data_IF_080140112844
#
_entry.id   IF_080140112844
#
_cell.length_a   1.000
_cell.length_b   1.000
_cell.length_c   1.000
_cell.angle_alpha   90.00
_cell.angle_beta   90.00
_cell.angle_gamma   90.00
#
_symmetry.space_group_name_H-M   'P 1'
#
loop_
_entity.id
_entity.type
_entity.pdbx_description
1 polymer ?
#
# COMPACT_ATOMS: atom_id res chain seq x y z
N UNK A 1 9.59 -15.17 10.52
CA UNK A 1 8.11 -14.75 11.34
C UNK A 1 7.15 -14.94 10.01
N UNK A 2 5.97 -15.06 10.76
CA UNK A 2 4.45 -14.74 9.80
C UNK A 2 4.22 -13.56 10.30
N UNK A 3 2.85 -13.10 9.42
CA UNK A 3 2.32 -11.63 9.41
C UNK A 3 1.69 -11.54 10.66
N UNK A 4 0.95 -12.21 11.24
CA UNK A 4 0.42 -12.58 12.64
C UNK A 4 1.69 -12.34 13.90
N UNK A 5 2.61 -13.13 13.28
CA UNK A 5 3.68 -13.46 14.72
C UNK A 5 4.25 -11.16 14.60
N UNK A 6 3.78 -10.46 13.96
CA UNK A 6 4.56 -8.73 13.86
C UNK A 6 3.24 -8.46 14.14
N UNK A 7 1.90 -8.80 14.33
CA UNK A 7 0.76 -8.06 14.74
C UNK A 7 0.12 -6.94 13.50
N UNK A 8 0.22 -7.72 11.81
CA UNK A 8 0.15 -7.13 10.80
C UNK A 8 -0.56 -7.87 9.78
N UNK A 9 -1.55 -7.55 9.21
CA UNK A 9 -2.25 -8.21 8.08
C UNK A 9 -1.79 -7.70 6.82
N UNK A 10 -2.41 -8.30 5.92
CA UNK A 10 -2.46 -7.61 4.47
C UNK A 10 -3.82 -8.09 3.70
N UNK A 11 -4.77 -7.10 3.26
CA UNK A 11 -6.23 -7.06 2.62
C UNK A 11 -5.44 -6.58 0.81
N UNK A 12 -6.68 -6.53 0.32
CA UNK A 12 -6.36 -6.22 -1.05
C UNK A 12 -7.76 -5.01 -0.57
N UNK A 13 -6.86 -3.85 -1.75
CA UNK A 13 -7.87 -2.76 -1.74
C UNK A 13 -9.47 -2.30 -1.98
N UNK A 14 -10.38 -2.20 -1.10
CA UNK A 14 -11.30 -1.93 -1.18
C UNK A 14 -12.25 -1.36 -2.31
N UNK A 15 -12.01 -0.51 -2.49
CA UNK A 15 -12.48 0.33 -3.59
C UNK A 15 -12.70 -0.35 -4.95
N UNK A 16 -13.82 -1.02 -5.32
CA UNK A 16 -13.21 -1.35 -6.81
C UNK A 16 -14.03 -0.10 -7.28
N UNK A 17 -13.04 0.17 -8.79
CA UNK A 17 -13.82 1.77 -9.39
C UNK A 17 -14.89 1.76 -10.42
N UNK A 18 -14.96 0.61 -10.94
CA UNK A 18 -16.37 0.51 -12.14
C UNK A 18 -17.58 0.12 -11.22
N UNK A 19 -17.58 0.00 -9.83
CA UNK A 19 -18.75 -0.22 -9.14
C UNK A 19 -18.90 0.68 -7.75
N UNK A 20 -18.12 1.88 -7.93
CA UNK A 20 -18.09 2.93 -7.09
C UNK A 20 -18.33 4.27 -7.77
N UNK A 21 -18.49 4.34 -9.09
CA UNK A 21 -18.42 5.66 -10.66
C UNK A 21 -18.92 7.16 -9.93
N UNK A 22 -20.18 6.87 -9.17
CA UNK A 22 -20.69 7.99 -8.49
C UNK A 22 -20.52 8.78 -7.35
N UNK A 23 -19.46 7.88 -6.43
CA UNK A 23 -18.49 8.61 -5.47
C UNK A 23 -17.40 8.86 -6.00
N UNK A 24 -16.60 8.16 -7.20
CA UNK A 24 -15.19 9.02 -7.52
C UNK A 24 -15.69 10.05 -7.89
N UNK A 25 -14.00 10.63 -7.53
CA UNK A 25 -13.76 12.39 -7.90
C UNK A 25 -12.53 12.56 -8.43
N UNK A 26 -12.47 13.37 -9.55
CA UNK A 26 -11.23 13.15 -10.41
C UNK A 26 -10.46 14.28 -9.49
N UNK A 27 -10.67 14.95 -9.09
CA UNK A 27 -9.88 16.18 -7.64
C UNK A 27 -10.21 15.97 -6.41
N UNK A 28 -10.05 16.06 -5.23
CA UNK A 28 -10.45 16.42 -3.97
C UNK A 28 -11.49 17.67 -3.95
N UNK A 29 -12.35 17.02 -3.14
CA UNK A 29 -13.08 18.57 -2.81
C UNK A 29 -13.46 17.99 -1.23
N UNK A 30 -14.68 19.27 -0.85
CA UNK A 30 -15.13 18.95 0.47
C UNK A 30 -16.26 17.54 0.56
N UNK A 31 -16.05 16.88 1.28
CA UNK A 31 -16.44 15.17 2.12
C UNK A 31 -15.93 14.47 1.35
N UNK A 32 -14.65 14.65 0.48
CA UNK A 32 -13.60 13.47 0.14
C UNK A 32 -12.32 13.35 0.59
N UNK A 33 -12.25 11.53 0.34
CA UNK A 33 -10.86 11.30 0.88
C UNK A 33 -10.02 10.69 0.23
N UNK A 34 -8.91 10.18 -0.04
CA UNK A 34 -7.81 9.89 -0.70
C UNK A 34 -7.70 8.37 -1.22
N UNK A 35 -7.97 8.58 -2.50
CA UNK A 35 -8.36 6.89 -3.42
C UNK A 35 -6.99 6.73 -3.76
N UNK A 36 -6.34 5.21 -3.26
CA UNK A 36 -4.80 5.28 -3.79
C UNK A 36 -4.91 3.73 -4.72
N UNK A 37 -4.71 4.70 -5.90
CA UNK A 37 -4.08 3.21 -7.05
C UNK A 37 -2.41 3.13 -7.37
N UNK A 38 -2.21 2.48 -8.15
CA UNK A 38 -0.71 2.28 -8.46
C UNK A 38 -0.13 3.41 -8.95
N UNK A 39 -0.41 4.14 -9.77
CA UNK A 39 -0.39 5.46 -10.30
C UNK A 39 0.34 6.61 -9.54
N UNK A 40 -0.18 6.57 -8.85
CA UNK A 40 0.23 7.12 -7.09
C UNK A 40 1.37 7.09 -6.17
N UNK A 41 2.32 5.59 -6.72
CA UNK A 41 3.59 4.94 -6.43
C UNK A 41 4.31 6.16 -6.80
N UNK A 42 5.48 6.65 -6.21
CA UNK A 42 6.43 7.56 -6.74
C UNK A 42 7.68 7.69 -5.51
N UNK A 43 9.25 7.11 -6.15
CA UNK A 43 10.31 6.98 -5.57
C UNK A 43 9.84 6.45 -3.84
N UNK A 44 9.13 5.06 -3.76
CA UNK A 44 8.99 4.18 -2.49
C UNK A 44 7.68 4.75 -1.40
N UNK A 45 7.39 5.89 -2.03
CA UNK A 45 6.34 6.63 -1.08
C UNK A 45 4.82 6.76 -2.15
N UNK A 46 3.76 7.25 -1.62
CA UNK A 46 2.28 7.41 -2.04
C UNK A 46 2.75 8.73 -2.41
N UNK A 47 2.83 9.36 -3.48
CA UNK A 47 2.61 10.70 -4.03
C UNK A 47 1.07 10.84 -4.52
N UNK A 48 0.11 11.79 -3.79
CA UNK A 48 -1.15 12.07 -3.80
C UNK A 48 -1.71 13.79 -3.78
N UNK A 49 -2.61 14.28 -4.94
CA UNK A 49 -2.91 13.62 -5.75
C UNK A 49 -2.02 13.24 -7.02
N UNK A 50 -2.27 12.90 -7.95
CA UNK A 50 -1.90 12.69 -9.46
C UNK A 50 -2.83 13.23 -10.38
N UNK A 51 -2.79 14.47 -10.99
CA UNK A 51 -3.80 15.47 -11.65
C UNK A 51 -3.02 15.01 -13.17
N UNK A 52 -2.23 14.46 -13.28
CA UNK A 52 -1.75 13.97 -14.84
C UNK A 52 -1.87 12.76 -15.29
N UNK A 53 -2.80 11.83 -13.92
CA UNK A 53 -3.39 10.65 -14.74
C UNK A 53 -4.90 10.77 -14.66
N UNK A 54 -5.57 9.74 -15.70
CA UNK A 54 -7.13 9.74 -16.21
C UNK A 54 -8.18 8.80 -15.27
N UNK A 55 -7.31 8.45 -14.07
CA UNK A 55 -7.81 7.47 -12.87
C UNK A 55 -8.64 9.09 -11.92
N UNK A 56 -9.48 8.52 -10.97
CA UNK A 56 -9.55 9.73 -9.83
C UNK A 56 -8.87 9.27 -8.79
N UNK A 57 -8.54 10.50 -8.00
CA UNK A 57 -7.81 10.84 -6.81
C UNK A 57 -8.81 10.65 -5.61
N UNK A 58 -10.13 10.75 -5.88
CA UNK A 58 -10.97 11.03 -4.31
C UNK A 58 -11.73 9.93 -4.42
N UNK A 59 -12.62 9.73 -3.18
CA UNK A 59 -14.16 8.96 -3.34
C UNK A 59 -14.97 9.89 -2.19
N UNK A 60 -16.01 10.02 -2.33
CA UNK A 60 -16.86 11.00 -1.78
C UNK A 60 -17.04 9.78 -0.43
N UNK A 61 -17.69 11.07 0.64
CA UNK A 61 -17.44 10.23 2.33
C UNK A 61 -19.05 9.80 2.28
N UNK A 62 -19.80 9.29 2.03
CA UNK A 62 -21.20 8.97 2.47
C UNK A 62 -21.29 7.68 3.48
N UNK A 63 -22.36 7.28 3.41
CA UNK A 63 -23.33 6.26 4.37
C UNK A 63 -22.72 4.78 3.70
N UNK A 64 -22.62 5.01 2.44
CA UNK A 64 -22.91 3.89 1.34
C UNK A 64 -21.25 3.44 1.17
N UNK A 65 -20.10 4.54 1.33
CA UNK A 65 -18.81 4.33 1.24
C UNK A 65 -17.68 4.18 2.38
N UNK A 66 -18.58 4.59 3.62
CA UNK A 66 -17.96 4.41 5.26
C UNK A 66 -17.09 3.11 5.22
N UNK A 67 -17.62 2.04 4.62
CA UNK A 67 -16.76 0.47 4.96
C UNK A 67 -15.36 0.14 4.07
N UNK A 68 -15.12 1.46 3.56
CA UNK A 68 -14.24 1.21 1.87
C UNK A 68 -13.20 2.07 3.18
N UNK A 69 -13.17 2.81 3.86
CA UNK A 69 -12.55 3.50 4.37
C UNK A 69 -11.63 2.93 5.36
N UNK A 70 -10.54 3.99 5.87
CA UNK A 70 -9.50 3.54 6.75
C UNK A 70 -9.09 4.27 7.47
N UNK A 71 -9.12 4.92 8.76
CA UNK A 71 -8.10 5.51 9.39
C UNK A 71 -6.87 6.17 8.83
N UNK A 72 -6.81 7.09 8.95
CA UNK A 72 -5.47 7.88 8.36
C UNK A 72 -4.02 7.57 9.45
N UNK A 73 -3.19 7.16 8.90
CA UNK A 73 -2.05 6.10 9.31
C UNK A 73 -0.99 5.70 8.67
N UNK A 74 -0.08 5.12 8.63
CA UNK A 74 1.03 4.48 7.86
C UNK A 74 0.48 3.51 7.48
N UNK A 75 0.49 2.77 6.15
CA UNK A 75 0.43 1.96 5.85
C UNK A 75 1.67 1.28 4.64
N UNK A 76 1.88 -0.18 4.33
CA UNK A 76 2.63 -0.36 3.44
C UNK A 76 1.80 -0.68 2.41
N UNK A 77 1.67 0.05 0.72
CA UNK A 77 0.59 -0.45 -0.22
C UNK A 77 1.64 -1.20 -0.84
N UNK A 78 1.58 -2.51 -1.71
CA UNK A 78 2.03 -3.31 -2.80
C UNK A 78 0.94 -3.26 -4.29
N UNK A 79 2.30 -3.03 -5.51
CA UNK A 79 0.89 -2.97 -6.39
C UNK A 79 0.51 -5.08 -6.47
N UNK A 80 -0.87 -5.18 -7.03
CA UNK A 80 -0.87 -6.10 -7.65
C UNK A 80 -0.64 -6.49 -8.74
N UNK A 81 -0.44 -5.80 -9.63
CA UNK A 81 -0.13 -5.99 -10.83
C UNK A 81 1.27 -5.44 -11.48
N UNK A 82 2.35 -6.57 -11.82
CA UNK A 82 3.61 -6.09 -12.23
C UNK A 82 3.84 -6.48 -13.81
N UNK A 83 4.72 -5.75 -14.42
CA UNK A 83 4.46 -6.07 -15.63
C UNK A 83 5.89 -7.79 -15.62
N UNK A 84 5.75 -8.48 -16.77
CA UNK A 84 7.10 -9.43 -16.63
C UNK A 84 8.68 -9.06 -16.80
N UNK A 85 8.47 -7.29 -17.67
CA UNK A 85 9.35 -6.81 -17.52
C UNK A 85 10.03 -5.75 -16.66
N UNK A 86 9.28 -6.06 -15.57
CA UNK A 86 9.56 -4.82 -14.55
C UNK A 86 10.53 -5.94 -13.25
N UNK A 87 11.89 -5.19 -12.82
CA UNK A 87 13.23 -5.53 -12.28
C UNK A 87 12.28 -6.16 -11.25
N UNK A 88 11.73 -5.59 -10.37
CA UNK A 88 11.23 -5.89 -9.07
C UNK A 88 9.42 -6.61 -9.25
N UNK A 89 8.70 -7.68 -9.08
CA UNK A 89 7.91 -8.28 -8.85
C UNK A 89 7.35 -7.87 -7.84
N UNK A 90 7.59 -7.18 -6.61
CA UNK A 90 6.52 -6.81 -5.58
C UNK A 90 7.31 -5.61 -5.75
N UNK A 91 6.79 -4.58 -5.73
CA UNK A 91 6.67 -3.32 -5.84
C UNK A 91 6.33 -2.58 -4.60
N UNK A 92 6.51 -2.41 -3.78
CA UNK A 92 6.17 -1.39 -2.48
C UNK A 92 5.90 -0.26 -2.22
N UNK A 93 5.19 0.39 -1.73
CA UNK A 93 5.43 2.02 -1.22
C UNK A 93 4.62 2.24 0.43
N UNK A 94 5.21 3.18 0.53
CA UNK A 94 5.28 4.03 2.27
C UNK A 94 4.11 5.10 1.63
N UNK A 95 2.42 4.65 2.58
CA UNK A 95 1.78 5.81 2.97
C UNK A 95 1.83 6.73 4.08
N UNK A 96 2.02 7.80 3.98
CA UNK A 96 2.56 8.79 5.32
C UNK A 96 1.26 9.42 5.37
N UNK A 97 0.63 9.36 6.51
CA UNK A 97 -0.32 10.08 6.82
C UNK A 97 0.16 11.66 6.64
N UNK A 98 1.23 11.81 7.01
CA UNK A 98 1.37 13.69 7.06
C UNK A 98 2.21 13.97 5.82
N UNK A 99 2.53 13.17 4.64
CA UNK A 99 2.68 13.86 3.20
C UNK A 99 0.91 13.64 2.24
N UNK A 100 0.10 13.24 2.98
CA UNK A 100 -1.22 12.72 2.42
C UNK A 100 -1.98 14.15 2.90
N UNK A 101 -1.99 14.12 4.62
CA UNK A 101 -2.66 15.09 5.24
C UNK A 101 -4.30 15.11 5.15
N UNK A 102 -4.72 14.18 5.22
CA UNK A 102 -6.38 13.38 5.43
C UNK A 102 -6.83 12.90 6.65
N UNK A 103 -8.23 12.65 7.10
CA UNK A 103 -8.57 12.02 8.14
C UNK A 103 -8.57 10.71 8.15
N UNK A 104 -8.85 9.77 6.50
CA UNK A 104 -9.07 8.40 6.39
C UNK A 104 -8.59 8.43 4.84
N UNK A 105 -8.43 7.21 4.55
CA UNK A 105 -8.18 6.74 3.50
C UNK A 105 -9.16 5.89 2.60
N UNK A 106 -8.96 5.32 1.39
CA UNK A 106 -9.42 4.31 0.50
C UNK A 106 -8.57 3.38 -0.04
N UNK A 107 -7.82 2.34 -0.16
CA UNK A 107 -7.41 1.94 -1.32
C UNK A 107 -8.02 1.22 -2.31
N UNK A 108 -7.67 1.21 -3.57
CA UNK A 108 -8.06 0.79 -4.77
C UNK A 108 -7.44 -0.87 -5.23
N UNK A 109 -8.45 -1.54 -5.60
CA UNK A 109 -8.21 -2.93 -5.42
C UNK A 109 -7.08 -3.06 -6.28
N UNK A 110 -6.55 -2.64 -7.40
CA UNK A 110 -5.52 -3.20 -7.74
C UNK A 110 -3.90 -2.92 -7.13
N UNK A 111 -4.67 -2.76 -5.46
CA UNK A 111 -3.06 -2.27 -4.69
C UNK A 111 -3.71 -3.60 -3.28
N UNK A 112 -2.58 -3.81 -2.90
CA UNK A 112 -2.62 -4.77 -1.26
C UNK A 112 -2.03 -3.33 -0.70
N UNK A 113 -2.55 -3.77 0.56
CA UNK A 113 -1.98 -2.90 1.33
C UNK A 113 -1.67 -3.82 3.14
N UNK A 114 -0.80 -3.28 3.83
CA UNK A 114 -0.61 -3.69 4.67
C UNK A 114 -1.21 -3.16 6.26
N UNK A 115 -1.57 -3.34 7.10
CA UNK A 115 -2.27 -2.97 8.31
C UNK A 115 -2.27 -3.74 9.37
N UNK A 116 -2.47 -3.09 10.73
CA UNK A 116 -2.40 -3.31 11.42
C UNK A 116 -4.32 -3.52 12.35
N UNK A 117 -4.96 -4.62 11.83
CA UNK A 117 -6.26 -4.80 12.45
C UNK A 117 -7.20 -3.47 12.11
N UNK A 118 -7.13 -3.37 10.51
CA UNK A 118 -7.70 -2.16 9.19
C UNK A 118 -7.31 -0.77 10.42
N UNK A 119 -5.95 -1.09 10.49
CA UNK A 119 -5.57 1.01 11.25
C UNK A 119 -4.20 0.96 10.65
N UNK A 120 -3.61 1.85 10.52
CA UNK A 120 -2.49 2.02 10.53
C UNK A 120 -1.17 1.59 11.43
N UNK A 121 -0.29 1.30 11.20
CA UNK A 121 1.01 0.99 11.99
C UNK A 121 2.40 1.63 12.63
N UNK A 122 2.84 1.34 13.07
CA UNK A 122 4.34 2.39 13.54
C UNK A 122 5.05 2.46 12.36
N UNK A 123 5.53 3.87 12.14
CA UNK A 123 6.10 4.35 10.86
C UNK A 123 7.54 3.54 10.70
N UNK A 124 7.90 3.35 11.59
CA UNK A 124 9.54 2.24 11.82
C UNK A 124 9.27 1.23 11.10
N UNK A 125 8.22 0.27 11.61
CA UNK A 125 7.73 -1.09 11.07
C UNK A 125 7.44 -0.59 9.65
N UNK A 126 6.45 0.18 9.20
CA UNK A 126 6.27 0.34 7.85
C UNK A 126 7.38 0.79 7.19
N UNK A 127 8.38 1.80 7.49
CA UNK A 127 9.43 1.93 6.66
C UNK A 127 10.36 0.60 6.41
N UNK A 128 10.42 0.16 7.82
CA UNK A 128 11.18 -0.80 7.45
C UNK A 128 10.31 -2.71 6.58
N UNK A 129 9.33 -2.50 6.57
CA UNK A 129 8.51 -4.03 5.63
C UNK A 129 8.93 -2.65 4.51
N UNK A 130 8.43 -1.85 4.37
CA UNK A 130 8.61 -1.44 2.46
C UNK A 130 10.21 -1.42 2.08
N UNK A 131 10.72 -1.29 2.88
CA UNK A 131 12.28 -1.87 2.53
C UNK A 131 12.65 -3.36 2.13
N UNK A 132 12.12 -4.11 3.16
CA UNK A 132 12.20 -5.15 2.76
C UNK A 132 11.68 -5.74 2.00
N UNK A 133 10.33 -5.65 1.79
CA UNK A 133 9.72 -5.75 -0.06
C UNK A 133 10.09 -5.29 -0.72
N UNK A 134 10.75 -4.45 -1.37
CA UNK A 134 11.59 -4.20 -1.77
C UNK A 134 12.68 -4.93 -2.40
N UNK A 135 13.14 -5.23 -1.22
CA UNK A 135 14.26 -6.03 -1.36
C UNK A 135 15.06 -7.07 -2.52
N UNK A 136 16.03 -6.92 -3.14
CA UNK A 136 16.38 -8.09 -4.11
C UNK A 136 15.87 -9.61 -3.83
N UNK A 137 16.47 -9.74 -2.46
CA UNK A 137 15.94 -11.20 -1.77
C UNK A 137 14.68 -11.85 -2.05
N UNK A 138 13.59 -10.80 -1.07
CA UNK A 138 12.64 -10.73 -1.26
C UNK A 138 11.63 -11.58 -2.55
N UNK A 139 12.29 -10.20 -3.80
CA UNK A 139 11.86 -10.70 -5.29
C UNK A 139 12.66 -12.06 -5.52
N UNK A 140 13.58 -12.43 -5.44
CA UNK A 140 14.08 -13.83 -6.29
C UNK A 140 13.36 -14.80 -5.70
N UNK A 141 12.64 -14.72 -4.19
CA UNK A 141 12.11 -15.21 -3.07
C UNK A 141 10.76 -15.63 -4.01
N UNK A 142 10.26 -14.04 -4.30
CA UNK A 142 8.67 -14.25 -4.24
C UNK A 142 8.76 -14.70 -6.23
N UNK A 143 9.49 -14.82 -7.10
CA UNK A 143 9.86 -15.23 -8.32
C UNK A 143 9.41 -17.05 -8.23
N UNK A 144 10.30 -17.37 -7.81
CA UNK A 144 10.44 -19.02 -7.53
C UNK A 144 9.09 -19.61 -6.87
N UNK A 145 7.90 -18.91 -6.60
CA UNK A 145 7.14 -19.58 -6.10
C UNK A 145 5.34 -19.21 -7.12
N UNK A 146 5.87 -17.32 -7.03
CA UNK A 146 4.68 -16.77 -8.18
C UNK A 146 5.00 -16.69 -9.81
N UNK A 147 4.29 -17.85 -10.21
CA UNK A 147 4.37 -17.99 -11.56
C UNK A 147 3.36 -17.04 -12.82
N UNK A 148 3.34 -15.78 -12.14
CA UNK A 148 2.39 -15.01 -13.02
C UNK A 148 2.57 -13.77 -12.63
N UNK A 149 2.40 -12.62 -13.21
CA UNK A 149 2.50 -11.31 -12.72
C UNK A 149 1.28 -10.26 -12.18
N UNK A 150 0.19 -11.53 -11.07
CA UNK A 150 0.04 -10.79 -10.29
C UNK A 150 0.54 -10.97 -8.98
N UNK A 151 0.66 -9.97 -7.90
CA UNK A 151 0.64 -9.79 -6.40
C UNK A 151 -0.77 -10.48 -5.68
N UNK A 152 -0.69 -11.42 -5.27
CA UNK A 152 -2.32 -11.79 -4.04
C UNK A 152 -1.69 -11.46 -2.94
N UNK A 153 -2.83 -11.07 -2.01
CA UNK A 153 -2.67 -10.50 -0.39
C UNK A 153 -2.43 -12.25 -0.58
N UNK A 154 -2.96 -13.61 -0.34
CA UNK A 154 -2.58 -14.88 0.14
C UNK A 154 -0.87 -15.31 -0.55
N UNK A 155 -0.14 -14.53 -1.66
CA UNK A 155 0.93 -14.76 -1.42
C UNK A 155 1.93 -14.19 -0.73
N UNK A 156 1.46 -13.00 -0.28
CA UNK A 156 1.70 -11.76 0.87
C UNK A 156 1.98 -12.93 1.80
N UNK A 157 1.32 -13.22 2.52
CA UNK A 157 1.07 -14.16 3.73
C UNK A 157 1.92 -15.12 3.52
N UNK A 158 2.22 -15.77 2.37
CA UNK A 158 3.18 -16.95 2.90
C UNK A 158 4.62 -16.60 2.84
N UNK A 159 4.75 -15.59 2.52
CA UNK A 159 6.08 -14.88 2.61
C UNK A 159 6.44 -15.26 4.72
N UNK A 160 8.20 -15.09 4.54
CA UNK A 160 8.68 -14.88 5.67
C UNK A 160 9.15 -13.55 5.50
N UNK A 161 8.96 -13.09 7.43
CA UNK A 161 9.37 -11.75 7.41
C UNK A 161 10.19 -11.59 8.50
N UNK A 162 11.37 -11.06 8.79
CA UNK A 162 12.08 -10.20 9.71
C UNK A 162 11.34 -10.12 10.84
N UNK A 163 11.91 -10.21 11.92
CA UNK A 163 11.35 -9.80 13.02
C UNK A 163 10.89 -8.44 13.50
N UNK A 164 10.18 -8.46 14.07
CA UNK A 164 9.42 -7.29 14.49
C UNK A 164 10.46 -6.14 14.78
N UNK A 165 11.79 -6.27 15.82
CA UNK A 165 12.80 -5.34 15.84
C UNK A 165 13.62 -5.32 15.17
N UNK A 166 13.72 -6.27 14.09
CA UNK A 166 14.64 -6.34 12.87
C UNK A 166 14.02 -5.33 11.62
N UNK A 167 12.77 -5.21 11.54
CA UNK A 167 11.84 -4.46 10.74
C UNK A 167 12.13 -2.66 11.29
N UNK A 168 11.91 -2.81 12.68
CA UNK A 168 12.03 -1.47 12.89
C UNK A 168 13.36 -1.46 12.97
N UNK A 169 14.52 -1.86 13.32
CA UNK A 169 16.27 -1.12 13.55
C UNK A 169 16.08 -0.78 11.83
N UNK A 170 15.80 -1.66 10.91
CA UNK A 170 15.76 -0.73 9.00
C UNK A 170 15.26 0.43 8.93
N UNK A 171 13.87 0.43 9.32
CA UNK A 171 12.75 1.40 9.11
C UNK A 171 13.30 2.54 9.97
N UNK A 172 14.28 2.79 10.85
CA UNK A 172 14.91 3.65 11.80
C UNK A 172 16.04 4.48 10.86
N UNK A 173 16.41 3.38 9.99
CA UNK A 173 17.72 3.83 9.27
C UNK A 173 17.36 4.63 8.01
N UNK A 174 16.28 4.31 7.33
CA UNK A 174 15.61 5.00 6.19
C UNK A 174 15.27 6.31 6.58
N UNK A 175 15.86 7.24 6.24
CA UNK A 175 15.80 8.80 6.30
C UNK A 175 14.66 9.32 5.04
N UNK A 176 14.56 10.20 4.57
CA UNK A 176 13.40 10.55 3.36
C UNK A 176 13.63 9.69 2.42
N UNK A 177 14.72 8.92 2.11
CA UNK A 177 14.85 8.31 0.67
C UNK A 177 15.14 6.91 0.90
N UNK A 178 13.69 6.07 0.39
CA UNK A 178 14.16 4.82 0.11
C UNK A 178 15.13 4.73 -0.75
N UNK A 179 15.99 3.15 -0.62
CA UNK A 179 17.06 2.79 -0.71
C UNK A 179 16.30 2.16 -2.45
N UNK A 180 17.51 2.70 -3.22
CA UNK A 180 17.32 2.02 -4.57
C UNK A 180 17.52 0.74 -5.23
#
# INVERSE_FOLDING_TARGET
HTLKDLNLEVSTGRVVDFRSTEDLRREAETGTVPLIYPMHFYKGYIRWPNRSAKKPNAIMVRQETKHLLLPNGFYVIVRRFSSKEEYHRIVAALYDPERVGTRSVAFENHVNFFHSNNSGMREEIAKGLAVYLNSSLVDIYFRQFNGHTQVNATDLRILKYPSREALERIGKIVNEDFPS
#
